data_IF_906227965631
#
_entry.id   IF_906227965631
#
_cell.length_a   1.000
_cell.length_b   1.000
_cell.length_c   1.000
_cell.angle_alpha   90.00
_cell.angle_beta   90.00
_cell.angle_gamma   90.00
#
_symmetry.space_group_name_H-M   'P 1'
#
loop_
_entity.id
_entity.type
_entity.pdbx_description
1 polymer ?
#
# COMPACT_ATOMS: atom_id res chain seq x y z
N UNK A 1 21.46 11.93 -20.68
CA UNK A 1 20.73 12.52 -19.66
C UNK A 1 20.48 11.10 -18.47
N UNK A 2 21.39 11.64 -17.46
CA UNK A 2 21.00 10.01 -16.14
C UNK A 2 19.94 11.13 -15.04
N UNK A 3 18.85 10.41 -15.00
CA UNK A 3 17.95 10.79 -13.97
C UNK A 3 18.16 9.94 -12.57
N UNK A 4 17.95 10.00 -11.31
CA UNK A 4 18.31 9.45 -10.54
C UNK A 4 17.00 8.88 -9.51
N UNK A 5 15.81 7.93 -10.07
CA UNK A 5 15.01 8.04 -8.32
C UNK A 5 15.70 8.12 -7.65
N UNK A 6 14.60 9.05 -6.82
CA UNK A 6 15.01 9.21 -4.91
C UNK A 6 13.58 8.71 -5.38
N UNK A 7 13.50 7.50 -3.98
CA UNK A 7 12.33 6.61 -3.74
C UNK A 7 11.16 7.31 -3.36
N UNK A 8 10.86 7.84 -3.44
CA UNK A 8 9.28 8.82 -3.19
C UNK A 8 8.02 8.10 -3.39
N UNK A 9 8.28 6.68 -4.52
CA UNK A 9 7.10 6.03 -4.53
C UNK A 9 7.18 4.62 -3.67
N UNK A 10 7.53 4.47 -2.27
CA UNK A 10 7.46 3.56 -1.43
C UNK A 10 6.76 4.23 -0.22
N UNK A 11 6.44 3.51 0.47
CA UNK A 11 5.89 3.26 1.53
C UNK A 11 6.27 2.09 2.71
N UNK A 12 6.73 2.17 3.66
CA UNK A 12 6.90 1.06 5.10
C UNK A 12 5.61 1.66 6.11
N UNK A 13 4.35 1.01 5.76
CA UNK A 13 3.25 1.19 7.06
C UNK A 13 3.04 0.35 8.22
N UNK A 14 4.31 0.89 9.19
CA UNK A 14 4.07 -0.29 10.40
C UNK A 14 2.53 -0.17 10.91
N UNK A 15 2.17 -1.68 10.79
CA UNK A 15 0.78 -1.72 11.67
C UNK A 15 0.77 -2.79 13.09
N UNK A 16 -0.01 -2.42 14.11
CA UNK A 16 -0.05 -3.47 15.21
C UNK A 16 -1.78 -2.97 15.29
N UNK A 17 -2.11 -4.27 14.82
CA UNK A 17 -3.61 -4.51 15.23
C UNK A 17 -4.18 -5.80 15.95
N UNK A 18 -4.88 -5.87 16.39
CA UNK A 18 -6.12 -7.19 17.05
C UNK A 18 -7.07 -7.90 16.41
N UNK A 19 -7.37 -7.07 15.49
CA UNK A 19 -8.23 -7.21 14.22
C UNK A 19 -8.14 -7.14 12.66
N UNK A 20 -8.66 -7.94 11.62
CA UNK A 20 -8.33 -7.33 10.25
C UNK A 20 -8.49 -5.84 10.24
N UNK A 21 -7.60 -5.53 9.96
CA UNK A 21 -8.14 -3.89 9.16
C UNK A 21 -7.89 -3.16 7.22
N UNK A 22 -8.67 -2.21 7.40
CA UNK A 22 -8.65 -1.22 5.95
C UNK A 22 -7.10 -0.42 6.38
N UNK A 23 -6.40 -0.57 5.42
CA UNK A 23 -5.38 0.41 5.57
C UNK A 23 -5.92 0.88 4.03
N UNK A 24 -6.41 2.84 4.29
CA UNK A 24 -6.57 3.53 3.56
C UNK A 24 -5.51 3.94 2.99
N UNK A 25 -5.29 4.93 1.86
CA UNK A 25 -4.17 4.94 1.60
C UNK A 25 -4.73 6.63 0.29
N UNK A 26 -4.25 7.55 1.33
CA UNK A 26 -5.21 9.18 1.15
C UNK A 26 -4.14 9.86 -0.55
N UNK A 27 -3.98 9.08 -1.56
CA UNK A 27 -3.52 9.46 -2.78
C UNK A 27 -4.62 9.18 -3.93
N UNK A 28 -4.84 9.86 -4.73
CA UNK A 28 -5.75 9.35 -5.88
C UNK A 28 -5.30 7.95 -6.25
N UNK A 29 -6.77 7.26 -6.63
CA UNK A 29 -6.92 5.80 -6.76
C UNK A 29 -6.20 5.60 -8.18
N UNK A 30 -5.21 4.63 -8.27
CA UNK A 30 -4.32 3.85 -9.40
C UNK A 30 -4.07 3.27 -9.38
N UNK A 31 -4.27 2.02 -10.28
CA UNK A 31 -4.13 0.70 -10.47
C UNK A 31 -2.73 0.07 -10.00
N UNK A 32 -1.84 1.24 -10.24
CA UNK A 32 -0.36 1.06 -10.27
C UNK A 32 0.15 0.89 -8.38
N UNK A 33 -0.68 1.64 -7.39
CA UNK A 33 -0.89 1.15 -6.37
C UNK A 33 -0.91 0.31 -5.99
N UNK A 34 0.64 -0.44 -5.11
CA UNK A 34 0.07 -2.08 -4.87
C UNK A 34 0.62 -2.03 -3.37
N UNK A 35 0.23 -2.57 -2.75
CA UNK A 35 0.58 -2.77 -1.47
C UNK A 35 1.23 -4.23 -1.13
N UNK A 36 2.24 -4.93 -0.30
CA UNK A 36 2.86 -5.94 0.14
C UNK A 36 3.29 -6.22 1.60
N UNK A 37 2.69 -7.48 1.86
CA UNK A 37 2.36 -8.13 2.91
C UNK A 37 3.54 -9.56 2.81
N UNK A 38 4.73 -9.61 3.71
CA UNK A 38 5.33 -10.20 3.39
C UNK A 38 5.88 -10.81 2.11
N UNK A 39 6.49 -9.82 1.35
CA UNK A 39 6.11 -10.01 -0.13
C UNK A 39 4.72 -10.69 -0.92
N UNK A 40 4.04 -11.05 -0.27
CA UNK A 40 2.79 -10.97 -1.20
C UNK A 40 1.85 -10.05 -1.22
N UNK A 41 1.36 -9.44 -2.71
CA UNK A 41 0.63 -8.57 -3.75
C UNK A 41 -0.54 -8.30 -2.77
N UNK A 42 -0.85 -7.23 -2.10
CA UNK A 42 -2.41 -7.06 -1.73
C UNK A 42 -3.62 -6.08 -3.04
N UNK A 43 -4.06 -6.80 -3.33
CA UNK A 43 -5.02 -6.27 -4.34
C UNK A 43 -5.30 -4.58 -3.65
N UNK A 44 -5.14 -3.68 -4.61
CA UNK A 44 -6.11 -2.35 -4.04
C UNK A 44 -7.63 -2.82 -4.45
N UNK A 45 -8.55 -1.72 -3.43
CA UNK A 45 -9.70 -1.93 -3.72
C UNK A 45 -10.19 -0.35 -3.53
N UNK A 46 -10.71 0.12 -4.51
CA UNK A 46 -11.31 1.79 -4.66
C UNK A 46 -12.32 2.00 -3.43
N UNK A 47 -11.87 2.64 -2.36
CA UNK A 47 -12.28 3.41 -0.98
C UNK A 47 -13.02 4.96 -1.68
N UNK A 48 -14.07 4.75 -1.11
CA UNK A 48 -14.59 6.12 -1.09
C UNK A 48 -15.12 6.77 -2.27
N UNK A 49 -15.05 6.19 -3.47
CA UNK A 49 -14.80 6.26 -5.01
C UNK A 49 -13.33 6.98 -5.29
N UNK A 50 -12.57 7.56 -4.87
CA UNK A 50 -11.62 8.19 -4.78
C UNK A 50 -9.70 7.81 -4.53
N UNK A 51 -9.64 7.05 -3.67
CA UNK A 51 -8.58 6.22 -3.04
C UNK A 51 -8.36 5.09 -3.01
N UNK A 52 -6.87 5.10 -2.84
CA UNK A 52 -6.83 3.29 -2.77
C UNK A 52 -6.96 2.41 -0.98
N UNK A 53 -7.49 1.57 -1.35
CA UNK A 53 -7.48 0.78 0.11
C UNK A 53 -6.82 -0.36 -0.03
N UNK A 54 -6.33 -1.14 1.16
CA UNK A 54 -6.01 -2.42 1.05
C UNK A 54 -6.02 -3.33 2.47
N UNK A 55 -7.33 -4.27 1.98
CA UNK A 55 -7.63 -5.61 3.07
C UNK A 55 -6.76 -6.25 3.92
N UNK A 56 -6.39 -5.57 4.69
CA UNK A 56 -5.36 -6.71 5.34
C UNK A 56 -5.72 -7.73 6.84
N UNK A 57 -6.23 -9.20 6.37
CA UNK A 57 -6.68 -10.30 7.30
C UNK A 57 -5.44 -10.70 8.71
N UNK A 58 -4.65 -10.49 8.43
CA UNK A 58 -3.47 -10.36 9.19
C UNK A 58 -3.41 -9.66 10.58
N UNK A 59 -3.32 -10.45 11.58
CA UNK A 59 -3.41 -9.57 13.03
C UNK A 59 -1.67 -9.70 13.55
N UNK A 60 -1.29 -8.39 14.83
CA UNK A 60 -0.25 -8.54 15.11
C UNK A 60 0.64 -7.47 14.73
N UNK A 61 2.06 -7.76 15.04
CA UNK A 61 2.81 -6.62 14.63
C UNK A 61 3.53 -7.04 13.30
N UNK A 62 3.62 -6.12 12.08
CA UNK A 62 3.93 -6.16 10.97
C UNK A 62 3.86 -4.66 9.80
N UNK A 63 5.24 -5.18 8.79
CA UNK A 63 5.28 -4.06 7.86
C UNK A 63 4.58 -4.63 7.11
N UNK A 64 4.03 -2.87 5.99
CA UNK A 64 3.11 -3.17 4.72
C UNK A 64 4.22 -1.93 3.82
N UNK A 65 4.12 -2.83 2.77
CA UNK A 65 5.21 -1.97 2.15
C UNK A 65 3.88 -1.40 0.61
N UNK A 66 3.92 0.12 0.67
CA UNK A 66 2.68 0.13 -0.05
C UNK A 66 4.23 1.35 -1.52
N UNK A 67 3.88 0.66 -2.83
CA UNK A 67 4.55 1.34 -3.68
C UNK A 67 3.73 1.77 -5.24
N UNK A 68 4.15 2.48 -5.78
CA UNK A 68 4.06 2.95 -7.10
C UNK A 68 4.71 2.30 -8.13
N UNK A 69 3.88 1.36 -8.55
CA UNK A 69 4.88 1.09 -10.13
C UNK A 69 4.40 1.27 -11.61
N UNK A 70 4.09 2.20 -11.37
CA UNK A 70 3.51 3.24 -12.74
C UNK A 70 5.48 3.63 -13.47
N UNK A 71 5.33 3.56 -14.89
CA UNK A 71 6.38 3.67 -15.37
C UNK A 71 6.04 5.27 -15.97
#
# INVERSE_FOLDING_TARGET
VSHRKIDVTKYVVHVKTTSPVLLMFSEAYNDFWKAYLDDVEIESIQVNYFTNGFYIPKTGEYDVVVEFTGQ
#
